data_IF_284926513537
#
_entry.id   IF_284926513537
#
_cell.length_a   1.000
_cell.length_b   1.000
_cell.length_c   1.000
_cell.angle_alpha   90.00
_cell.angle_beta   90.00
_cell.angle_gamma   90.00
#
_symmetry.space_group_name_H-M   'P 1'
#
loop_
_entity.id
_entity.type
_entity.pdbx_description
1 polymer ?
#
# COMPACT_ATOMS: atom_id res chain seq x y z
N UNK A 1 -80.43 -16.91 -22.87
CA UNK A 1 -81.15 -17.98 -22.60
C UNK A 1 -80.07 -18.83 -21.87
N UNK A 2 -80.72 -19.61 -20.77
CA UNK A 2 -79.48 -19.90 -19.75
C UNK A 2 -79.44 -21.46 -19.30
N UNK A 3 -78.19 -22.03 -18.81
CA UNK A 3 -77.29 -23.21 -18.45
C UNK A 3 -76.50 -23.45 -19.88
N UNK A 4 -75.48 -24.39 -19.25
CA UNK A 4 -74.81 -25.28 -18.63
C UNK A 4 -73.70 -25.04 -17.69
N UNK A 5 -73.54 -25.95 -16.87
CA UNK A 5 -72.57 -27.06 -15.98
C UNK A 5 -70.88 -27.20 -16.13
N UNK A 6 -70.28 -26.67 -15.53
CA UNK A 6 -69.59 -26.96 -14.31
C UNK A 6 -68.89 -28.29 -14.69
N UNK A 7 -67.77 -28.79 -13.62
CA UNK A 7 -66.93 -30.07 -13.22
C UNK A 7 -66.13 -30.49 -14.73
N UNK A 8 -64.48 -30.09 -14.22
CA UNK A 8 -63.61 -31.19 -13.56
C UNK A 8 -62.58 -30.85 -13.47
N UNK A 9 -62.12 -30.45 -12.16
CA UNK A 9 -60.99 -29.94 -11.55
C UNK A 9 -59.94 -31.41 -11.35
N UNK A 10 -59.51 -31.69 -11.77
CA UNK A 10 -58.27 -32.74 -11.50
C UNK A 10 -56.98 -32.95 -12.77
N UNK A 11 -56.30 -32.60 -12.94
CA UNK A 11 -55.23 -33.06 -12.76
C UNK A 11 -53.87 -32.62 -12.18
N UNK A 12 -53.17 -33.43 -11.62
CA UNK A 12 -51.70 -33.74 -11.32
C UNK A 12 -50.82 -32.91 -10.79
N UNK A 13 -50.99 -33.16 -9.58
CA UNK A 13 -49.40 -32.90 -8.62
C UNK A 13 -48.60 -33.71 -9.30
N UNK A 14 -47.41 -33.01 -10.17
CA UNK A 14 -46.16 -33.23 -10.28
C UNK A 14 -45.42 -32.13 -9.37
N UNK A 15 -45.17 -32.61 -8.20
CA UNK A 15 -43.91 -31.91 -7.22
C UNK A 15 -42.61 -32.06 -8.19
N UNK A 16 -41.81 -31.05 -8.14
CA UNK A 16 -40.63 -31.08 -8.59
C UNK A 16 -40.27 -30.94 -7.40
N UNK A 17 -39.35 -32.26 -6.66
CA UNK A 17 -38.43 -32.36 -6.25
C UNK A 17 -37.60 -31.46 -6.43
N UNK A 18 -37.10 -30.83 -5.98
CA UNK A 18 -35.81 -29.54 -6.24
C UNK A 18 -35.06 -30.15 -5.53
N UNK A 19 -33.69 -31.11 -6.19
CA UNK A 19 -32.68 -31.85 -5.81
C UNK A 19 -32.00 -30.44 -5.36
N UNK A 20 -32.03 -30.33 -3.66
CA UNK A 20 -31.01 -29.72 -2.90
C UNK A 20 -29.16 -30.22 -2.76
N UNK A 21 -28.74 -30.16 -4.68
CA UNK A 21 -27.29 -30.43 -4.40
C UNK A 21 -26.80 -29.37 -3.46
N UNK A 22 -26.11 -29.70 -2.44
CA UNK A 22 -25.39 -28.86 -1.02
C UNK A 22 -24.03 -28.94 -2.07
N UNK A 23 -23.67 -28.38 -3.44
CA UNK A 23 -22.55 -27.95 -3.15
C UNK A 23 -22.30 -27.34 -2.37
N UNK A 24 -21.29 -27.37 -1.30
CA UNK A 24 -20.38 -26.98 -0.73
C UNK A 24 -19.34 -26.40 -1.73
N UNK A 25 -18.90 -24.98 -1.80
CA UNK A 25 -18.16 -24.35 -2.32
C UNK A 25 -16.73 -25.06 -1.61
N UNK A 26 -16.40 -25.91 -2.94
CA UNK A 26 -15.23 -26.34 -2.43
C UNK A 26 -14.15 -25.60 -2.78
N UNK A 27 -13.69 -25.05 -1.21
CA UNK A 27 -12.28 -24.09 -1.20
C UNK A 27 -11.21 -24.52 -1.78
N UNK A 28 -11.32 -23.84 -2.78
CA UNK A 28 -10.10 -24.36 -4.10
C UNK A 28 -8.63 -23.86 -3.11
N UNK A 29 -8.37 -25.22 -2.80
CA UNK A 29 -7.19 -24.82 -2.20
C UNK A 29 -6.03 -24.70 -2.87
N UNK A 30 -6.01 -23.51 -3.30
CA UNK A 30 -4.71 -22.65 -3.94
C UNK A 30 -3.42 -23.10 -3.11
N UNK A 31 -2.55 -24.48 -3.55
CA UNK A 31 -1.77 -24.19 -3.23
C UNK A 31 -0.70 -23.49 -3.76
N UNK A 32 -0.92 -22.30 -2.32
CA UNK A 32 0.15 -21.65 -2.45
C UNK A 32 1.93 -21.95 -2.37
N UNK A 33 2.55 -22.59 -3.59
CA UNK A 33 3.63 -23.03 -3.46
C UNK A 33 4.61 -21.34 -2.36
N UNK A 34 4.86 -21.87 -1.45
CA UNK A 34 5.43 -20.98 -0.65
C UNK A 34 7.20 -20.51 -1.57
N UNK A 35 6.80 -19.98 -2.36
CA UNK A 35 8.25 -18.98 -3.14
C UNK A 35 8.45 -17.85 -2.02
N UNK A 36 9.38 -17.63 -1.95
CA UNK A 36 9.50 -16.60 -0.64
C UNK A 36 9.43 -15.48 -1.24
N UNK A 37 8.72 -14.60 -0.30
CA UNK A 37 7.93 -13.47 -0.92
C UNK A 37 8.77 -12.10 -0.98
N UNK A 38 9.99 -12.45 -0.82
CA UNK A 38 11.15 -11.37 -1.06
C UNK A 38 12.38 -11.75 -2.43
N UNK A 39 11.89 -12.49 -3.06
CA UNK A 39 12.59 -13.20 -4.30
C UNK A 39 12.83 -11.90 -5.14
N UNK A 40 11.75 -11.53 -5.21
CA UNK A 40 12.14 -10.36 -6.40
C UNK A 40 12.58 -8.56 -5.27
N UNK A 41 13.02 -9.26 -4.53
CA UNK A 41 13.27 -8.10 -3.78
C UNK A 41 15.33 -7.89 -3.85
N UNK A 42 15.56 -8.59 -4.40
CA UNK A 42 16.93 -8.58 -4.99
C UNK A 42 17.73 -8.77 -3.30
N UNK A 43 17.60 -9.23 -2.58
CA UNK A 43 18.34 -9.50 -1.12
C UNK A 43 19.03 -10.52 -1.35
N UNK A 44 20.42 -10.88 -0.59
CA UNK A 44 21.13 -11.70 -0.25
C UNK A 44 20.52 -12.26 1.07
N UNK A 45 20.06 -11.81 1.81
CA UNK A 45 19.99 -11.97 3.40
C UNK A 45 21.08 -12.08 4.51
N UNK A 46 22.30 -11.64 3.88
CA UNK A 46 23.35 -11.30 4.26
C UNK A 46 23.52 -9.98 5.11
N UNK A 47 23.44 -10.06 6.44
CA UNK A 47 23.72 -8.51 7.17
C UNK A 47 24.89 -7.87 6.56
N UNK A 48 26.20 -8.37 6.43
CA UNK A 48 27.34 -7.89 5.86
C UNK A 48 27.79 -7.71 3.99
N UNK A 49 26.72 -8.20 3.46
CA UNK A 49 27.02 -7.78 2.04
C UNK A 49 25.52 -7.10 1.51
N UNK A 50 24.11 -6.94 2.10
CA UNK A 50 23.52 -5.63 1.75
C UNK A 50 23.40 -4.62 2.11
N UNK A 51 23.12 -3.65 1.39
CA UNK A 51 23.48 -2.53 1.38
C UNK A 51 22.09 -1.75 1.93
N UNK A 52 21.50 -0.80 2.49
CA UNK A 52 20.33 0.24 2.11
C UNK A 52 20.47 1.54 2.05
N UNK A 53 20.40 2.32 1.04
CA UNK A 53 21.21 3.29 1.04
C UNK A 53 22.64 3.94 1.29
N UNK A 54 23.44 3.04 0.55
CA UNK A 54 24.73 2.71 0.50
C UNK A 54 25.43 3.10 2.09
N UNK A 55 24.15 2.14 3.20
CA UNK A 55 24.93 1.98 4.47
C UNK A 55 24.66 0.47 4.22
N UNK A 56 25.93 -0.43 4.78
CA UNK A 56 25.61 -1.73 5.07
C UNK A 56 24.45 -2.64 5.91
N UNK A 57 23.76 -3.09 5.78
CA UNK A 57 22.29 -3.38 7.02
C UNK A 57 22.68 -3.99 8.58
N UNK A 58 23.93 -3.98 8.74
CA UNK A 58 24.75 -4.45 9.87
C UNK A 58 24.87 -3.07 10.51
N UNK A 59 24.74 -1.68 9.92
CA UNK A 59 24.86 -0.36 10.35
C UNK A 59 23.15 -0.23 10.97
N UNK A 60 22.30 -0.88 10.41
CA UNK A 60 20.65 -0.48 10.90
C UNK A 60 20.42 -1.57 11.77
N UNK A 61 20.83 -2.87 11.51
CA UNK A 61 20.47 -4.15 12.38
C UNK A 61 20.91 -3.86 13.85
N UNK A 62 21.90 -3.22 14.05
CA UNK A 62 22.68 -3.11 15.25
C UNK A 62 22.49 -1.59 16.11
N UNK A 63 21.47 -1.33 15.69
CA UNK A 63 21.02 0.13 16.24
C UNK A 63 20.01 -0.45 16.79
N UNK A 64 19.85 -0.15 18.41
CA UNK A 64 19.04 -0.56 19.51
C UNK A 64 18.01 0.14 19.38
N UNK A 65 17.61 1.16 18.66
CA UNK A 65 16.31 1.85 18.53
C UNK A 65 15.82 0.83 17.27
N UNK A 66 16.17 0.19 16.47
CA UNK A 66 15.73 -0.63 16.09
C UNK A 66 14.42 -1.04 16.21
N UNK A 67 13.29 -1.34 15.36
CA UNK A 67 11.88 -2.03 15.56
C UNK A 67 11.89 -3.58 15.11
N UNK A 68 11.66 -4.02 16.02
CA UNK A 68 11.98 -5.68 16.26
C UNK A 68 10.84 -6.34 14.71
N UNK A 69 10.09 -5.80 14.32
CA UNK A 69 9.14 -6.06 13.47
C UNK A 69 10.15 -5.68 11.76
N UNK A 70 10.84 -4.48 12.11
CA UNK A 70 11.74 -3.90 10.68
C UNK A 70 12.84 -4.94 10.27
N UNK A 71 13.40 -5.85 11.60
CA UNK A 71 14.44 -6.70 11.60
C UNK A 71 13.91 -8.16 10.95
N UNK A 72 12.51 -8.40 11.45
CA UNK A 72 11.86 -9.65 11.09
C UNK A 72 11.01 -9.58 10.02
N UNK A 73 10.84 -8.22 9.24
CA UNK A 73 11.29 -7.74 7.49
C UNK A 73 12.11 -7.85 6.99
N UNK A 74 13.51 -7.40 6.83
CA UNK A 74 14.57 -7.81 6.65
C UNK A 74 14.65 -9.30 6.15
N UNK A 75 15.21 -10.24 7.57
CA UNK A 75 14.91 -11.66 7.53
C UNK A 75 13.76 -12.56 7.03
N UNK A 76 12.88 -12.10 6.54
CA UNK A 76 12.16 -12.88 5.93
C UNK A 76 10.77 -13.15 6.39
N UNK A 77 11.08 -13.33 8.05
CA UNK A 77 10.16 -13.77 8.79
C UNK A 77 9.16 -13.14 9.03
N UNK A 78 8.99 -12.12 8.69
CA UNK A 78 7.88 -11.13 8.38
C UNK A 78 7.03 -10.48 7.34
N UNK A 79 6.55 -11.04 6.74
CA UNK A 79 5.58 -10.42 5.44
C UNK A 79 4.64 -9.35 5.75
N UNK A 80 4.80 -8.19 4.98
CA UNK A 80 3.43 -7.32 5.77
C UNK A 80 1.74 -8.02 5.36
N UNK A 81 0.89 -7.81 5.93
CA UNK A 81 -0.42 -8.50 5.34
C UNK A 81 -0.95 -7.38 5.67
N UNK A 82 -2.26 -7.15 5.55
CA UNK A 82 -3.99 -6.45 5.88
C UNK A 82 -4.34 -6.71 7.64
N UNK A 83 -3.28 -5.90 8.52
CA UNK A 83 -2.56 -6.46 10.45
C UNK A 83 -2.73 -4.63 10.37
N UNK A 84 -2.75 -4.62 11.94
CA UNK A 84 -2.32 -3.27 12.53
C UNK A 84 -0.58 -3.15 12.67
N UNK A 85 -0.24 -4.63 12.72
CA UNK A 85 1.69 -4.69 12.49
C UNK A 85 2.12 -3.91 11.50
N UNK A 86 1.73 -3.85 10.27
CA UNK A 86 1.89 -3.96 9.21
C UNK A 86 1.99 -1.74 9.09
N UNK A 87 0.09 -1.84 9.56
CA UNK A 87 0.62 0.02 9.35
C UNK A 87 1.54 0.56 11.00
N UNK A 88 1.81 -0.18 11.96
CA UNK A 88 2.93 0.20 12.66
C UNK A 88 3.98 0.73 12.22
N UNK A 89 4.42 -0.42 11.22
CA UNK A 89 5.84 -1.18 11.01
C UNK A 89 5.88 0.33 9.83
N UNK A 90 5.01 0.46 9.06
CA UNK A 90 5.08 1.38 7.69
C UNK A 90 5.35 3.09 8.58
N UNK A 91 4.33 2.77 9.58
CA UNK A 91 4.52 4.46 9.98
C UNK A 91 6.10 4.67 10.53
N UNK A 92 6.98 4.02 11.03
CA UNK A 92 8.55 4.17 11.28
C UNK A 92 9.10 4.76 10.31
N UNK A 93 8.75 5.25 9.04
CA UNK A 93 9.42 5.93 7.80
C UNK A 93 9.34 7.60 8.59
N UNK A 94 8.46 7.78 9.24
CA UNK A 94 7.86 8.79 9.32
C UNK A 94 8.85 9.38 10.82
N UNK A 95 9.50 8.13 11.45
CA UNK A 95 10.17 8.69 13.39
C UNK A 95 10.91 9.76 12.85
N UNK A 96 11.52 9.88 14.26
CA UNK A 96 12.37 11.38 14.19
C UNK A 96 13.90 11.08 14.11
N UNK A 97 13.94 9.38 14.20
CA UNK A 97 15.31 8.89 14.20
C UNK A 97 15.98 9.05 12.67
N UNK A 98 16.37 9.75 12.40
CA UNK A 98 17.33 10.16 11.11
C UNK A 98 18.41 8.78 10.67
N UNK A 99 18.65 8.47 11.68
CA UNK A 99 19.88 7.24 11.38
C UNK A 99 19.17 6.24 10.82
N UNK A 100 18.00 5.73 11.26
CA UNK A 100 17.05 4.51 11.18
C UNK A 100 16.13 4.55 9.83
N UNK A 101 15.50 5.78 9.25
CA UNK A 101 15.07 6.55 8.45
C UNK A 101 14.97 5.67 6.62
N UNK A 102 15.95 5.91 6.31
CA UNK A 102 16.61 5.24 5.49
C UNK A 102 16.29 3.88 4.86
N UNK A 103 16.28 3.11 6.26
CA UNK A 103 15.81 1.72 6.43
C UNK A 103 14.35 1.12 6.28
N UNK A 104 13.61 2.03 7.22
CA UNK A 104 12.60 2.06 6.70
C UNK A 104 11.44 2.48 5.85
N UNK A 105 12.25 3.26 5.31
CA UNK A 105 11.69 4.16 3.87
C UNK A 105 12.23 2.69 3.05
N UNK A 106 13.16 1.89 2.91
CA UNK A 106 13.57 0.55 1.79
C UNK A 106 12.07 -0.32 2.35
N UNK A 107 12.16 -0.29 3.69
CA UNK A 107 11.16 -1.21 3.81
C UNK A 107 9.81 -0.74 3.13
N UNK A 108 9.30 0.26 3.30
CA UNK A 108 7.89 1.14 2.94
C UNK A 108 7.63 0.97 1.29
N UNK A 109 8.94 0.81 1.00
CA UNK A 109 8.99 0.91 -0.47
C UNK A 109 8.96 -0.45 -1.09
N UNK A 110 9.67 -1.32 -0.51
CA UNK A 110 9.61 -3.14 -0.88
C UNK A 110 7.75 -3.40 -0.70
N UNK A 111 7.07 -2.87 0.71
CA UNK A 111 5.69 -3.36 0.61
C UNK A 111 4.99 -2.44 0.25
N UNK A 112 5.32 -1.27 -1.10
CA UNK A 112 4.62 -0.77 -2.01
C UNK A 112 4.86 -1.68 -3.42
N UNK A 113 6.18 -1.98 -3.74
CA UNK A 113 6.54 -3.21 -4.20
C UNK A 113 5.61 -4.03 -4.32
N UNK A 114 5.58 -5.10 -3.92
CA UNK A 114 4.51 -6.12 -3.38
C UNK A 114 2.88 -6.35 -3.18
N UNK A 115 2.14 -4.84 -2.54
CA UNK A 115 1.58 -4.63 -2.71
C UNK A 115 0.45 -5.57 -3.36
N UNK A 116 -0.85 -6.42 -3.28
CA UNK A 116 -1.95 -7.05 -3.47
C UNK A 116 -3.18 -6.27 -2.98
N UNK A 117 -4.57 -6.48 -3.62
CA UNK A 117 -5.52 -5.13 -3.44
C UNK A 117 -5.55 -4.77 -1.58
N UNK A 118 -5.75 -5.56 -0.71
CA UNK A 118 -5.96 -5.02 0.97
C UNK A 118 -4.48 -4.80 1.54
N UNK A 119 -3.13 -5.36 0.75
CA UNK A 119 -2.16 -4.77 1.51
C UNK A 119 -1.78 -3.02 1.03
N UNK A 120 -2.32 -3.10 -0.22
CA UNK A 120 -2.52 -1.73 -1.14
C UNK A 120 -3.24 -0.78 0.02
N UNK A 121 -4.02 -0.83 0.83
CA UNK A 121 -5.05 -0.55 1.92
C UNK A 121 -3.97 0.63 3.18
N UNK A 122 -2.69 -0.21 3.33
CA UNK A 122 -2.09 0.18 4.08
C UNK A 122 -0.61 1.44 3.81
N UNK A 123 -0.42 1.70 2.54
CA UNK A 123 0.94 1.78 2.13
C UNK A 123 0.98 3.49 1.89
N UNK A 124 -0.79 3.65 1.44
CA UNK A 124 -0.67 5.08 0.68
C UNK A 124 -0.35 6.62 2.00
N UNK A 125 -1.32 5.90 2.72
CA UNK A 125 -1.18 7.06 3.98
C UNK A 125 0.62 7.01 4.81
N UNK A 126 0.99 6.03 4.90
CA UNK A 126 2.41 6.05 5.19
C UNK A 126 3.37 7.01 4.20
N UNK A 127 3.59 6.57 2.69
CA UNK A 127 4.03 6.92 1.69
C UNK A 127 3.98 8.28 1.37
N UNK A 128 2.62 9.13 1.95
CA UNK A 128 1.72 10.34 1.88
C UNK A 128 2.80 11.28 3.21
N UNK A 129 2.44 10.88 4.54
CA UNK A 129 3.47 11.08 5.59
C UNK A 129 5.10 11.25 5.29
N UNK A 130 5.58 10.37 4.82
CA UNK A 130 7.34 10.65 4.44
C UNK A 130 7.27 11.34 3.23
N UNK A 131 6.50 11.62 2.73
CA UNK A 131 6.46 12.90 1.23
C UNK A 131 6.54 14.21 1.98
N UNK A 132 5.22 14.14 2.98
CA UNK A 132 4.75 15.78 3.33
C UNK A 132 6.21 16.34 4.69
N UNK A 133 6.48 15.28 4.92
CA UNK A 133 7.40 15.42 6.07
C UNK A 133 9.02 15.50 5.91
N UNK A 134 9.56 14.49 4.69
CA UNK A 134 11.32 14.93 4.25
C UNK A 134 10.58 15.28 2.64
N UNK A 135 10.28 16.39 2.23
CA UNK A 135 10.10 16.07 0.82
C UNK A 135 11.49 16.65 -0.01
N UNK A 136 12.72 17.11 0.54
CA UNK A 136 13.94 17.02 0.04
C UNK A 136 14.27 15.20 -0.33
N UNK A 137 14.35 14.51 1.13
CA UNK A 137 14.80 13.20 0.98
C UNK A 137 13.97 12.21 -0.24
N UNK A 138 12.46 12.40 0.62
CA UNK A 138 11.49 12.06 -0.83
C UNK A 138 12.10 12.42 -2.05
N UNK A 139 12.16 13.27 -2.86
CA UNK A 139 12.36 13.29 -4.39
C UNK A 139 14.01 13.56 -4.64
N UNK A 140 14.89 13.19 -3.58
CA UNK A 140 16.10 12.49 -3.53
C UNK A 140 16.08 11.50 -3.95
N UNK A 141 15.10 10.48 -2.97
CA UNK A 141 14.98 8.81 -3.25
C UNK A 141 14.46 8.53 -4.76
N UNK A 142 13.57 9.24 -5.58
CA UNK A 142 13.02 8.96 -6.29
C UNK A 142 13.53 9.35 -7.23
N UNK A 143 14.51 10.51 -7.39
CA UNK A 143 15.47 10.68 -8.38
C UNK A 143 16.84 8.96 -8.28
N UNK A 144 17.05 8.87 -7.26
CA UNK A 144 17.82 7.63 -7.51
C UNK A 144 17.58 6.80 -8.44
N UNK A 145 16.55 6.57 -9.07
CA UNK A 145 15.91 5.49 -9.52
C UNK A 145 15.46 6.38 -11.40
N UNK A 146 16.06 6.01 -12.22
CA UNK A 146 16.13 6.92 -13.60
C UNK A 146 15.16 6.34 -14.71
N UNK A 147 14.58 5.38 -14.12
CA UNK A 147 13.27 4.89 -14.62
C UNK A 147 12.21 5.52 -14.67
N UNK A 148 12.00 6.11 -13.51
CA UNK A 148 10.88 6.45 -13.03
C UNK A 148 9.94 6.07 -12.50
N UNK A 149 9.50 4.65 -12.27
CA UNK A 149 8.88 3.73 -11.81
C UNK A 149 8.78 3.15 -10.27
N UNK A 150 9.91 3.77 -9.11
CA UNK A 150 9.80 4.37 -8.13
C UNK A 150 8.55 5.33 -8.13
N UNK A 151 8.59 6.36 -8.61
CA UNK A 151 8.35 7.47 -8.50
C UNK A 151 6.54 7.08 -8.96
N UNK A 152 6.23 6.53 -10.13
CA UNK A 152 4.78 5.63 -10.11
C UNK A 152 4.76 4.84 -9.17
N UNK A 153 5.13 3.64 -8.56
CA UNK A 153 4.55 2.94 -7.61
C UNK A 153 4.26 3.71 -6.17
N UNK A 154 5.11 5.23 -5.88
CA UNK A 154 4.50 5.53 -4.65
C UNK A 154 3.20 6.61 -4.89
N UNK A 155 3.24 7.17 -6.12
CA UNK A 155 2.14 8.46 -6.38
C UNK A 155 0.90 7.43 -6.10
N UNK A 156 0.85 6.15 -7.61
CA UNK A 156 0.02 5.54 -6.96
C UNK A 156 -0.88 4.76 -6.03
N UNK A 157 0.33 4.45 -4.89
CA UNK A 157 0.39 3.78 -3.71
C UNK A 157 -0.29 4.80 -2.96
N UNK A 158 -0.24 6.50 -3.11
CA UNK A 158 -0.81 7.48 -2.30
C UNK A 158 -2.10 8.06 -3.10
N UNK A 159 -1.92 7.34 -4.13
CA UNK A 159 -4.11 8.15 -4.85
C UNK A 159 -4.53 7.21 -4.38
N UNK A 160 -4.37 5.47 -4.34
CA UNK A 160 -5.10 4.05 -3.35
C UNK A 160 -5.81 4.51 -2.60
N UNK A 161 -4.84 5.11 -1.39
CA UNK A 161 -5.43 4.81 -0.34
C UNK A 161 -4.02 5.46 0.83
N UNK A 162 -4.07 6.84 0.25
CA UNK A 162 -3.20 7.97 0.70
C UNK A 162 -4.28 9.09 1.53
N UNK A 163 -5.40 8.97 1.41
CA UNK A 163 -6.22 9.80 1.79
C UNK A 163 -6.48 9.72 3.58
N UNK A 164 -6.51 11.22 4.16
CA UNK A 164 -6.31 11.02 5.64
C UNK A 164 -8.09 10.82 6.20
N UNK A 165 -8.49 10.27 7.20
CA UNK A 165 -9.72 9.57 7.59
C UNK A 165 -10.58 10.94 7.70
N UNK A 166 -9.81 12.15 7.75
CA UNK A 166 -10.65 13.64 7.93
C UNK A 166 -10.94 13.99 6.67
N UNK A 167 -10.03 13.45 5.36
CA UNK A 167 -10.69 13.92 4.03
C UNK A 167 -11.63 13.83 3.43
N UNK A 168 -12.29 15.12 2.56
CA UNK A 168 -13.53 14.13 2.07
C UNK A 168 -12.41 13.42 0.25
N UNK A 169 -12.71 12.71 -0.27
CA UNK A 169 -12.36 12.09 -1.33
C UNK A 169 -12.78 12.92 -2.82
N UNK A 170 -14.26 13.74 -2.52
CA UNK A 170 -14.95 14.33 -3.52
C UNK A 170 -14.08 15.56 -3.66
N UNK A 171 -13.27 15.96 -2.65
CA UNK A 171 -12.66 17.44 -2.54
C UNK A 171 -11.24 17.14 -2.97
N UNK A 172 -10.56 16.45 -3.81
CA UNK A 172 -9.66 16.60 -4.42
C UNK A 172 -9.09 17.93 -4.61
N UNK A 173 -9.14 19.17 -4.67
CA UNK A 173 -9.07 19.76 -4.49
C UNK A 173 -8.02 20.56 -3.50
N UNK A 174 -9.11 20.53 -2.68
CA UNK A 174 -8.94 20.93 -1.13
C UNK A 174 -7.59 19.94 -0.62
N UNK A 175 -7.74 18.62 -1.11
CA UNK A 175 -6.40 17.56 -0.50
C UNK A 175 -5.21 18.27 -1.91
N UNK A 176 -5.28 18.32 -2.54
CA UNK A 176 -3.93 18.46 -3.36
C UNK A 176 -3.22 20.04 -2.54
N UNK A 177 -4.33 20.74 -2.56
CA UNK A 177 -4.16 22.32 -1.77
C UNK A 177 -3.20 22.09 -0.12
N UNK A 178 -3.64 21.31 0.17
CA UNK A 178 -3.06 20.96 1.51
C UNK A 178 -1.92 19.91 1.59
N UNK A 179 -1.89 18.86 0.85
CA UNK A 179 -0.36 18.18 -0.11
C UNK A 179 0.82 19.46 -0.67
N UNK A 180 0.69 20.29 -0.93
CA UNK A 180 1.69 21.09 -1.57
C UNK A 180 1.69 22.02 -0.34
N UNK A 181 0.63 22.35 0.29
CA UNK A 181 0.99 23.96 1.49
C UNK A 181 2.08 22.87 2.53
N UNK A 182 1.55 21.80 3.10
CA UNK A 182 2.15 20.64 4.17
C UNK A 182 3.78 20.35 3.36
N UNK A 183 3.98 20.11 2.26
CA UNK A 183 5.21 19.67 1.69
C UNK A 183 5.88 20.90 1.47
N UNK A 184 5.57 22.19 0.88
CA UNK A 184 6.28 23.59 0.85
C UNK A 184 6.36 24.06 2.28
N UNK A 185 5.54 23.92 3.42
CA UNK A 185 6.19 24.27 4.89
C UNK A 185 7.46 23.49 5.33
N UNK A 186 7.13 22.30 5.17
CA UNK A 186 8.76 21.28 5.39
C UNK A 186 9.77 21.05 4.82
N UNK A 187 9.50 22.18 3.08
CA UNK A 187 10.33 21.73 2.37
C UNK A 187 11.72 23.46 3.24
N UNK A 188 12.48 22.74 4.01
CA UNK A 188 13.22 23.66 4.26
C UNK A 188 14.26 24.21 2.77
N UNK A 189 14.20 25.57 2.31
CA UNK A 189 15.04 26.00 1.28
C UNK A 189 14.41 25.39 -0.12
N UNK A 190 13.40 25.36 -0.26
CA UNK A 190 12.73 24.77 -1.63
C UNK A 190 12.85 26.26 -2.29
N UNK A 191 13.29 25.79 -3.44
CA UNK A 191 13.64 26.56 -4.56
C UNK A 191 12.51 26.37 -5.73
N UNK A 192 11.73 27.29 -6.60
CA UNK A 192 11.16 27.16 -7.78
C UNK A 192 10.75 25.97 -8.44
N UNK A 193 12.43 25.06 -8.58
CA UNK A 193 12.39 23.71 -9.21
C UNK A 193 11.22 22.99 -8.28
N UNK A 194 11.67 22.64 -6.66
CA UNK A 194 11.25 21.98 -5.72
C UNK A 194 9.59 22.43 -5.74
N UNK A 195 9.29 23.60 -5.72
CA UNK A 195 7.94 24.16 -5.81
C UNK A 195 7.24 23.71 -7.10
N UNK A 196 7.68 23.63 -8.25
CA UNK A 196 6.87 22.45 -9.15
C UNK A 196 6.98 21.15 -9.23
N UNK A 197 7.74 20.69 -8.80
CA UNK A 197 8.00 19.35 -8.17
C UNK A 197 6.78 18.74 -7.37
N UNK A 198 6.81 19.59 -6.17
CA UNK A 198 6.08 19.55 -5.54
C UNK A 198 4.48 19.53 -6.19
N UNK A 199 4.18 20.16 -6.56
CA UNK A 199 2.65 20.69 -7.48
C UNK A 199 2.06 19.66 -8.42
N UNK A 200 3.59 19.46 -9.51
CA UNK A 200 3.34 18.21 -10.05
C UNK A 200 3.09 16.73 -9.13
N UNK A 201 4.07 16.41 -7.95
CA UNK A 201 3.44 15.38 -7.01
C UNK A 201 2.34 15.33 -6.85
N UNK A 202 1.66 16.70 -6.07
CA UNK A 202 0.20 17.03 -5.07
C UNK A 202 -0.82 16.34 -6.76
N UNK A 203 -0.45 16.98 -8.47
CA UNK A 203 -1.64 16.78 -8.87
C UNK A 203 -1.79 15.07 -9.77
N UNK A 204 -0.25 14.43 -9.51
CA UNK A 204 -0.25 12.73 -10.00
C UNK A 204 -0.72 11.98 -8.67
N UNK A 205 -0.90 12.50 -7.66
CA UNK A 205 -1.32 11.25 -6.45
C UNK A 205 -3.16 11.78 -6.47
N UNK A 206 -3.66 13.38 -6.59
CA UNK A 206 -4.91 13.71 -6.86
C UNK A 206 -5.33 14.59 -7.89
N UNK A 207 -5.54 13.66 -8.93
CA UNK A 207 -5.89 14.24 -10.23
C UNK A 207 -7.36 14.37 -9.90
N UNK A 208 -7.49 15.36 -10.73
CA UNK A 208 -9.22 16.01 -11.39
C UNK A 208 -9.86 14.46 -11.96
N UNK A 209 -10.50 13.40 -11.78
CA UNK A 209 -11.04 12.38 -12.46
C UNK A 209 -12.28 13.35 -13.23
#
# INVERSE_FOLDING_TARGET
MVRIILFFLLMIMLSCKEKETNILPQKDTIKYNSTNWQDDLELTHSIDLDSVWNKPVRFYVTNKKLDSTALKFYLGSYRPKDEPETARLLNLVTAKNDSLRPFNRWILNNTILIQDGALAEYSGVPARKYAEKFPKEFFDYMDFDKSGKKYFDWYNSISYSGLYDFENYNDQKTIRENLITTMMHNCNDCDAKYEKRIRKFAEDCFSKR
#
